data_IF_947031112182
#
_entry.id   IF_947031112182
#
_cell.length_a   1.000
_cell.length_b   1.000
_cell.length_c   1.000
_cell.angle_alpha   90.00
_cell.angle_beta   90.00
_cell.angle_gamma   90.00
#
_symmetry.space_group_name_H-M   'P 1'
#
loop_
_entity.id
_entity.type
_entity.pdbx_description
1 polymer ?
#
# COMPACT_ATOMS: atom_id res chain seq x y z
N UNK A 1 16.42 6.51 -13.66
CA UNK A 1 15.66 7.59 -12.72
C UNK A 1 13.74 7.07 -12.97
N UNK A 2 13.44 6.47 -14.23
CA UNK A 2 11.96 6.05 -14.00
C UNK A 2 11.33 5.68 -13.13
N UNK A 3 12.25 4.27 -12.30
CA UNK A 3 11.59 3.56 -11.37
C UNK A 3 11.42 4.00 -9.93
N UNK A 4 12.18 5.16 -9.43
CA UNK A 4 12.20 5.66 -9.33
C UNK A 4 11.16 7.36 -8.48
N UNK A 5 10.67 7.61 -9.61
CA UNK A 5 9.82 8.64 -10.18
C UNK A 5 8.63 9.06 -9.39
N UNK A 6 7.75 7.55 -8.76
CA UNK A 6 6.52 7.53 -8.57
C UNK A 6 7.14 7.52 -6.90
N UNK A 7 7.98 7.64 -6.36
CA UNK A 7 8.28 7.52 -4.49
C UNK A 7 8.13 9.34 -4.68
N UNK A 8 8.28 10.05 -5.42
CA UNK A 8 8.40 11.63 -5.32
C UNK A 8 6.69 12.09 -5.07
N UNK A 9 5.55 11.22 -5.66
CA UNK A 9 4.21 11.46 -5.14
C UNK A 9 3.88 10.64 -4.53
N UNK A 10 3.34 9.66 -5.25
CA UNK A 10 2.55 8.30 -5.10
C UNK A 10 2.96 7.74 -3.44
N UNK A 11 4.68 7.80 -3.82
CA UNK A 11 5.22 6.76 -2.21
C UNK A 11 5.46 8.09 -0.86
N UNK A 12 5.59 9.66 -1.10
CA UNK A 12 5.34 10.23 -0.43
C UNK A 12 3.91 10.27 0.93
N UNK A 13 2.96 10.85 -0.65
CA UNK A 13 1.77 11.00 -0.22
C UNK A 13 0.93 9.89 0.40
N UNK A 14 1.75 8.51 0.19
CA UNK A 14 1.16 7.55 1.18
C UNK A 14 2.12 7.04 1.85
N UNK A 15 3.41 7.00 2.32
CA UNK A 15 4.34 6.54 3.44
C UNK A 15 3.81 7.84 5.16
N UNK A 16 3.75 9.09 4.16
CA UNK A 16 3.76 9.91 5.20
C UNK A 16 2.50 10.29 6.45
N UNK A 17 0.92 9.39 5.88
CA UNK A 17 0.30 9.04 6.78
C UNK A 17 0.29 7.52 7.58
N UNK A 18 1.05 6.81 6.83
CA UNK A 18 1.55 5.72 7.15
C UNK A 18 2.69 5.84 8.68
N UNK A 19 3.55 6.70 8.22
CA UNK A 19 4.38 6.87 9.71
C UNK A 19 4.00 7.67 10.49
N UNK A 20 3.32 8.81 10.13
CA UNK A 20 2.03 9.82 11.08
C UNK A 20 1.40 8.83 11.78
N UNK A 21 0.25 7.66 11.26
CA UNK A 21 -0.35 7.14 12.18
C UNK A 21 0.78 6.04 13.38
N UNK A 22 2.11 6.23 13.10
CA UNK A 22 2.89 5.38 13.89
C UNK A 22 2.36 3.75 13.09
N UNK A 23 2.22 3.04 12.41
CA UNK A 23 1.75 1.89 11.86
C UNK A 23 3.42 1.21 12.21
N UNK A 24 2.92 -0.17 12.92
CA UNK A 24 3.73 -0.88 13.25
C UNK A 24 3.74 -2.60 12.94
N UNK A 25 4.03 -3.73 12.81
CA UNK A 25 4.14 -4.91 13.27
C UNK A 25 2.55 -5.35 14.04
N UNK A 26 2.32 -6.22 13.24
CA UNK A 26 1.09 -6.78 14.22
C UNK A 26 -0.30 -5.77 13.88
N UNK A 27 0.01 -4.22 13.59
CA UNK A 27 -1.64 -3.90 13.62
C UNK A 27 -2.54 -3.94 12.28
N UNK A 28 -3.10 -3.66 11.90
CA UNK A 28 -4.21 -3.97 10.71
C UNK A 28 -4.54 -2.43 9.99
N UNK A 29 -4.17 -2.69 8.81
CA UNK A 29 -4.20 -1.01 7.89
C UNK A 29 -5.73 -2.02 6.54
N UNK A 30 -6.31 -0.69 6.28
CA UNK A 30 -7.38 -0.75 5.17
C UNK A 30 -6.69 0.07 3.78
N UNK A 31 -6.63 -0.44 2.88
CA UNK A 31 -6.10 0.68 1.73
C UNK A 31 -7.44 0.48 0.55
N UNK A 32 -7.85 1.85 0.65
CA UNK A 32 -8.99 1.80 -0.65
C UNK A 32 -8.53 1.87 -1.77
N UNK A 33 -8.47 1.37 -2.76
CA UNK A 33 -8.46 1.53 -3.76
C UNK A 33 -7.46 0.53 -4.28
N UNK A 34 -6.83 0.17 -5.14
CA UNK A 34 -5.35 -0.37 -5.69
C UNK A 34 -5.34 0.01 -6.93
N UNK A 35 -4.91 1.76 -7.32
CA UNK A 35 -3.57 2.52 -8.24
C UNK A 35 -2.55 2.66 -7.79
N UNK A 36 -2.46 3.83 -8.34
CA UNK A 36 -0.77 4.55 -8.14
C UNK A 36 -0.42 4.44 -7.16
N UNK A 37 -1.76 5.06 -5.99
CA UNK A 37 -1.44 5.65 -4.38
C UNK A 37 -1.48 3.99 -3.70
N UNK A 38 -2.48 3.67 -4.03
CA UNK A 38 -2.59 2.03 -3.05
C UNK A 38 -1.73 1.29 -3.87
N UNK A 39 -1.13 0.92 -4.33
CA UNK A 39 0.22 0.28 -4.81
C UNK A 39 1.23 0.45 -4.00
N UNK A 40 1.73 1.29 -3.54
CA UNK A 40 2.54 2.33 -3.11
C UNK A 40 2.57 1.70 -1.41
N UNK A 41 0.88 2.26 -0.83
CA UNK A 41 0.63 1.62 -0.16
C UNK A 41 0.95 0.46 0.82
N UNK A 42 0.57 -0.57 -0.50
CA UNK A 42 0.57 -1.79 -0.36
C UNK A 42 1.89 -2.23 0.11
N UNK A 43 2.77 -1.97 -0.90
CA UNK A 43 4.41 -2.28 -0.73
C UNK A 43 4.27 -1.74 0.66
N UNK A 44 4.28 -0.40 1.41
CA UNK A 44 4.82 -0.11 2.49
C UNK A 44 3.92 -0.82 3.58
N UNK A 45 2.93 -1.24 3.46
CA UNK A 45 2.26 -2.31 4.76
C UNK A 45 2.80 -3.61 4.89
N UNK A 46 3.19 -3.81 3.53
CA UNK A 46 4.00 -5.61 3.60
C UNK A 46 5.14 -5.29 3.91
N UNK A 47 5.80 -4.39 3.50
CA UNK A 47 7.64 -4.12 4.20
C UNK A 47 7.38 -4.32 5.71
N UNK A 48 6.48 -3.72 6.63
CA UNK A 48 5.96 -3.45 7.94
C UNK A 48 5.87 -4.47 8.38
N UNK A 49 5.25 -5.58 7.77
CA UNK A 49 4.89 -7.07 8.36
C UNK A 49 3.13 -6.44 9.36
N UNK A 50 1.78 -5.73 8.98
CA UNK A 50 1.31 -5.86 9.48
C UNK A 50 -0.12 -6.62 8.20
N UNK A 51 -1.10 -7.04 8.58
CA UNK A 51 -2.13 -7.42 8.33
C UNK A 51 -2.65 -6.45 7.42
N UNK A 52 -2.96 -6.21 5.76
CA UNK A 52 -3.66 -5.38 4.96
C UNK A 52 -4.84 -6.11 4.39
N UNK A 53 -5.21 -5.46 4.19
CA UNK A 53 -7.01 -5.43 3.53
C UNK A 53 -6.91 -4.31 2.72
N UNK A 54 -7.23 -5.22 1.09
CA UNK A 54 -7.49 -4.15 0.07
C UNK A 54 -8.75 -3.94 -0.11
N UNK A 55 -9.32 -2.72 -0.58
CA UNK A 55 -10.51 -2.49 -0.76
C UNK A 55 -10.55 -1.77 -2.09
N UNK A 56 -11.11 -2.73 -2.94
CA UNK A 56 -11.61 -2.16 -4.16
C UNK A 56 -13.12 -2.32 -4.91
N UNK A 57 -13.53 -1.69 -5.97
CA UNK A 57 -15.11 -1.87 -6.33
C UNK A 57 -15.31 -2.73 -7.31
N UNK A 58 -14.52 -3.48 -8.09
CA UNK A 58 -14.26 -4.47 -8.99
C UNK A 58 -13.16 -5.51 -8.61
N UNK A 59 -13.16 -6.44 -8.94
CA UNK A 59 -12.55 -7.92 -8.41
C UNK A 59 -11.30 -8.40 -9.49
N UNK A 60 -11.16 -7.40 -10.48
CA UNK A 60 -10.10 -7.37 -11.54
C UNK A 60 -8.70 -7.66 -11.11
N UNK A 61 -8.43 -6.69 -10.05
CA UNK A 61 -7.33 -6.66 -9.31
C UNK A 61 -6.86 -7.61 -7.98
N UNK A 62 -8.06 -8.41 -7.34
CA UNK A 62 -7.43 -9.39 -6.12
C UNK A 62 -6.04 -10.35 -6.28
N UNK A 63 -6.27 -10.97 -8.17
CA UNK A 63 -4.76 -11.78 -8.01
C UNK A 63 -3.50 -11.38 -7.48
N UNK A 64 -3.29 -9.47 -8.12
CA UNK A 64 -2.87 -8.88 -8.27
C UNK A 64 -2.11 -7.95 -6.86
N UNK A 65 -3.07 -8.44 -5.84
CA UNK A 65 -3.18 -7.57 -4.60
C UNK A 65 -2.62 -8.65 -3.96
N UNK A 66 -2.54 -10.47 -4.21
CA UNK A 66 -2.29 -11.18 -3.50
C UNK A 66 -0.58 -11.66 -4.17
N UNK A 67 -0.11 -10.77 -5.26
CA UNK A 67 1.23 -11.13 -5.67
C UNK A 67 1.72 -10.18 -5.04
N UNK A 68 1.25 -9.51 -4.24
CA UNK A 68 2.03 -8.25 -3.26
C UNK A 68 2.27 -8.67 -2.10
N UNK A 69 1.38 -9.85 -1.49
CA UNK A 69 1.71 -10.44 -0.59
C UNK A 69 0.48 -9.87 0.59
N UNK A 70 -0.74 -9.12 0.23
CA UNK A 70 -2.10 -9.06 0.62
C UNK A 70 -2.48 -10.44 1.21
#
# INVERSE_FOLDING_TARGET
>A
MEKVAPLLYAGITTYSPIKYAGVKKGDKVGIAGLGGLGHMAVEYAVALEVEVTVFNITEDKREDTHKMGV
#
